data_IF_204447619208
#
_entry.id   IF_204447619208
#
_cell.length_a   1.000
_cell.length_b   1.000
_cell.length_c   1.000
_cell.angle_alpha   90.00
_cell.angle_beta   90.00
_cell.angle_gamma   90.00
#
_symmetry.space_group_name_H-M   'P 1'
#
loop_
_entity.id
_entity.type
_entity.pdbx_description
1 polymer ?
#
# COMPACT_ATOMS: atom_id res chain seq x y z
N UNK A 1 28.84 3.07 12.21
CA UNK A 1 27.93 2.06 12.20
C UNK A 1 26.70 3.24 12.78
N UNK A 2 25.45 2.41 12.23
CA UNK A 2 24.16 3.07 12.56
C UNK A 2 23.85 3.71 13.85
N UNK A 3 23.65 4.82 14.73
CA UNK A 3 23.37 4.78 16.26
C UNK A 3 22.21 4.19 16.38
N UNK A 4 21.97 3.17 17.30
CA UNK A 4 21.30 2.37 17.66
C UNK A 4 19.78 3.17 17.78
N UNK A 5 18.11 3.18 17.86
CA UNK A 5 17.76 3.59 17.84
C UNK A 5 16.71 3.34 19.05
N UNK A 6 16.45 4.34 20.15
CA UNK A 6 16.05 3.70 21.04
C UNK A 6 14.40 4.16 20.79
N UNK A 7 13.69 3.28 21.81
CA UNK A 7 11.73 3.48 22.07
C UNK A 7 11.85 4.42 22.25
N UNK A 8 12.57 5.29 23.10
CA UNK A 8 11.93 6.68 23.34
C UNK A 8 12.18 7.62 22.34
N UNK A 9 12.83 7.36 21.51
CA UNK A 9 13.45 8.09 19.90
C UNK A 9 12.23 7.58 19.11
N UNK A 10 11.77 6.33 19.02
CA UNK A 10 11.38 6.01 18.23
C UNK A 10 9.52 6.16 18.27
N UNK A 11 9.08 6.50 19.41
CA UNK A 11 8.21 6.99 20.44
C UNK A 11 8.01 8.57 20.09
N UNK A 12 8.76 8.86 20.18
CA UNK A 12 8.26 10.61 19.94
C UNK A 12 8.73 11.01 18.43
N UNK A 13 9.44 10.05 17.85
CA UNK A 13 9.30 10.44 15.81
C UNK A 13 7.84 10.25 15.71
N UNK A 14 6.72 8.97 16.04
CA UNK A 14 5.54 9.23 15.93
C UNK A 14 4.76 10.27 16.46
N UNK A 15 4.76 10.54 17.75
CA UNK A 15 3.96 11.26 18.16
C UNK A 15 4.06 12.81 18.22
N UNK A 16 5.36 13.32 18.23
CA UNK A 16 5.51 14.96 18.52
C UNK A 16 5.10 15.45 17.27
N UNK A 17 5.03 16.68 17.13
CA UNK A 17 4.42 17.39 16.21
C UNK A 17 2.78 17.44 15.75
N UNK A 18 2.79 17.10 14.58
CA UNK A 18 1.97 16.45 14.11
C UNK A 18 1.94 14.90 13.54
N UNK A 19 1.33 13.84 14.64
CA UNK A 19 0.69 12.36 15.44
C UNK A 19 0.92 12.11 13.26
N UNK A 20 1.81 10.45 13.27
CA UNK A 20 1.55 9.52 12.28
C UNK A 20 2.56 10.20 11.05
N UNK A 21 2.82 9.31 10.01
CA UNK A 21 3.22 9.88 8.82
C UNK A 21 3.08 10.23 7.62
N UNK A 22 1.64 10.23 7.29
CA UNK A 22 0.91 11.26 6.08
C UNK A 22 -0.07 11.94 6.33
N UNK A 23 -0.41 12.69 5.47
CA UNK A 23 -1.23 13.48 5.66
C UNK A 23 -2.11 13.43 4.02
N UNK A 24 -3.33 14.40 3.92
CA UNK A 24 -3.82 14.68 2.70
C UNK A 24 -3.87 16.41 2.82
N UNK A 25 -3.77 16.51 1.71
CA UNK A 25 -3.63 18.14 1.29
C UNK A 25 -4.45 18.20 -0.29
N UNK A 26 -4.48 19.50 -0.51
CA UNK A 26 -5.38 19.77 -1.70
C UNK A 26 -4.17 19.89 -2.59
N UNK A 27 -4.55 19.68 -3.68
CA UNK A 27 -3.79 19.72 -5.18
C UNK A 27 -4.34 21.02 -5.92
N UNK A 28 -5.31 21.61 -5.62
CA UNK A 28 -5.77 22.96 -6.47
C UNK A 28 -5.75 23.72 -5.69
N UNK A 29 -5.94 25.28 -6.36
CA UNK A 29 -6.11 26.41 -5.83
C UNK A 29 -7.27 26.37 -5.02
N UNK A 30 -7.41 26.84 -3.65
CA UNK A 30 -8.94 26.80 -2.89
C UNK A 30 -8.81 28.44 -2.33
N UNK A 31 -8.22 29.69 -2.54
CA UNK A 31 -8.21 30.67 -2.24
C UNK A 31 -9.72 31.36 -2.63
N UNK A 32 -10.53 31.84 -3.55
CA UNK A 32 -11.43 32.29 -4.42
C UNK A 32 -12.92 31.49 -4.28
N UNK A 33 -13.66 32.28 -3.99
CA UNK A 33 -15.01 31.67 -4.13
C UNK A 33 -15.32 31.03 -5.65
N UNK A 34 -14.27 31.45 -6.83
CA UNK A 34 -14.05 31.02 -7.90
C UNK A 34 -13.97 29.80 -8.01
N UNK A 35 -12.56 29.43 -7.64
CA UNK A 35 -11.87 28.09 -7.68
C UNK A 35 -13.03 27.02 -6.39
N UNK A 36 -13.24 27.45 -5.41
CA UNK A 36 -14.28 26.52 -4.84
C UNK A 36 -15.06 26.20 -5.49
N UNK A 37 -15.99 26.90 -5.97
CA UNK A 37 -17.04 26.82 -7.08
C UNK A 37 -16.86 25.56 -8.13
N UNK A 38 -15.85 25.73 -8.69
CA UNK A 38 -14.80 24.51 -9.95
C UNK A 38 -14.42 23.46 -9.04
N UNK A 39 -14.02 23.65 -7.85
CA UNK A 39 -13.40 22.36 -7.13
C UNK A 39 -15.17 21.30 -6.45
N UNK A 40 -16.05 22.25 -6.26
CA UNK A 40 -17.05 21.49 -5.62
C UNK A 40 -18.25 21.60 -6.30
N UNK A 41 -19.03 22.33 -5.78
CA UNK A 41 -20.81 22.92 -6.43
C UNK A 41 -20.77 23.96 -6.81
N UNK A 42 -21.00 24.79 -8.53
CA UNK A 42 -21.29 23.37 -9.10
C UNK A 42 -20.64 22.44 -10.07
N UNK A 43 -19.38 23.35 -10.54
CA UNK A 43 -17.96 22.76 -11.24
C UNK A 43 -18.10 21.15 -11.29
N UNK A 44 -17.87 20.20 -10.01
CA UNK A 44 -17.78 19.32 -9.89
C UNK A 44 -18.73 18.20 -10.32
N UNK A 45 -20.25 18.90 -11.03
CA UNK A 45 -20.50 18.31 -11.42
C UNK A 45 -20.51 17.80 -13.35
N UNK A 46 -19.35 18.60 -13.98
CA UNK A 46 -19.36 18.09 -14.87
C UNK A 46 -18.39 16.84 -15.25
N UNK A 47 -17.31 16.60 -14.67
CA UNK A 47 -16.30 15.38 -14.61
C UNK A 47 -17.20 14.07 -14.19
N UNK A 48 -18.11 14.15 -13.04
CA UNK A 48 -19.19 13.39 -12.30
C UNK A 48 -19.93 12.61 -13.88
N UNK A 49 -20.69 13.88 -14.45
CA UNK A 49 -21.33 13.25 -15.62
C UNK A 49 -20.39 12.49 -16.69
N UNK A 50 -19.14 13.02 -17.07
CA UNK A 50 -18.51 12.65 -18.49
C UNK A 50 -17.92 11.20 -17.63
N UNK A 51 -17.50 11.36 -16.57
CA UNK A 51 -16.88 9.72 -15.55
C UNK A 51 -18.47 8.41 -15.97
N UNK A 52 -19.45 9.35 -15.39
CA UNK A 52 -20.81 8.37 -15.58
C UNK A 52 -20.87 7.74 -17.17
N UNK A 53 -20.37 8.54 -18.38
CA UNK A 53 -20.65 8.61 -19.42
C UNK A 53 -19.59 7.58 -19.89
N UNK A 54 -18.37 7.65 -19.54
CA UNK A 54 -17.03 6.42 -19.64
C UNK A 54 -16.57 6.62 -18.36
N UNK A 55 -16.66 5.42 -18.15
CA UNK A 55 -16.19 5.06 -16.47
C UNK A 55 -14.16 5.45 -16.45
N UNK A 56 -13.93 5.17 -17.56
CA UNK A 56 -12.28 5.25 -17.33
C UNK A 56 -11.68 6.89 -17.43
N UNK A 57 -12.89 7.56 -17.67
CA UNK A 57 -12.26 8.93 -17.45
C UNK A 57 -12.06 9.71 -15.73
N UNK A 58 -12.56 8.42 -15.25
CA UNK A 58 -12.26 8.73 -13.17
C UNK A 58 -11.00 8.93 -13.34
N UNK A 59 -9.87 8.04 -14.44
CA UNK A 59 -8.28 7.96 -14.46
C UNK A 59 -7.99 9.99 -14.73
N UNK A 60 -8.74 10.70 -15.26
CA UNK A 60 -8.24 11.74 -15.74
C UNK A 60 -8.84 12.81 -14.75
N UNK A 61 -9.94 12.66 -14.23
CA UNK A 61 -10.69 13.66 -13.58
C UNK A 61 -10.36 13.28 -12.28
N UNK A 62 -9.78 12.24 -11.34
CA UNK A 62 -9.44 12.45 -10.14
C UNK A 62 -8.16 11.75 -9.82
N UNK A 63 -7.96 11.56 -8.62
CA UNK A 63 -6.77 11.20 -7.77
C UNK A 63 -6.20 9.59 -8.12
N UNK A 64 -7.25 8.70 -8.77
CA UNK A 64 -7.10 7.32 -8.93
C UNK A 64 -6.52 6.66 -9.71
N UNK A 65 -5.45 7.41 -10.26
CA UNK A 65 -4.56 6.84 -11.55
C UNK A 65 -2.80 7.03 -10.84
N UNK A 66 -3.07 7.77 -9.51
CA UNK A 66 -1.92 7.95 -8.70
C UNK A 66 -2.18 7.35 -6.92
N UNK A 67 -3.52 6.82 -7.37
CA UNK A 67 -3.61 6.07 -5.55
C UNK A 67 -3.61 4.91 -5.22
N UNK A 68 -2.51 4.49 -4.27
CA UNK A 68 -2.66 2.94 -3.81
C UNK A 68 -3.26 2.97 -2.86
N UNK A 69 -4.12 1.87 -2.35
CA UNK A 69 -4.60 1.67 -0.91
C UNK A 69 -3.51 0.42 -0.53
N UNK A 70 -3.02 0.46 1.07
CA UNK A 70 -2.22 -0.31 1.19
C UNK A 70 -3.08 -1.20 2.22
N UNK A 71 -3.31 -2.45 2.22
CA UNK A 71 -4.33 -2.80 3.28
C UNK A 71 -3.84 -4.12 3.89
N UNK A 72 -4.09 -4.02 5.06
CA UNK A 72 -3.83 -4.90 6.53
C UNK A 72 -5.01 -5.22 7.66
N UNK A 73 -5.28 -6.83 8.04
CA UNK A 73 -5.72 -6.85 8.75
C UNK A 73 -4.90 -7.28 10.18
N UNK A 74 -3.15 -6.88 10.25
CA UNK A 74 -2.59 -6.78 10.82
C UNK A 74 -2.54 -8.21 11.85
N UNK A 75 -2.45 -9.16 10.78
CA UNK A 75 -2.51 -10.76 11.53
C UNK A 75 -0.33 -11.39 11.34
N UNK A 76 0.35 -10.65 10.72
CA UNK A 76 1.66 -11.06 10.89
C UNK A 76 2.59 -9.57 10.58
N UNK A 77 2.59 -9.25 11.49
CA UNK A 77 3.15 -7.78 11.37
C UNK A 77 4.54 -8.21 11.75
N UNK A 78 5.80 -7.74 11.04
CA UNK A 78 6.87 -7.97 10.99
C UNK A 78 7.36 -8.40 12.94
N UNK A 79 8.05 -9.12 12.76
CA UNK A 79 8.43 -9.38 14.32
C UNK A 79 7.51 -9.12 15.43
N UNK A 80 6.49 -8.94 15.27
CA UNK A 80 5.48 -8.83 16.49
C UNK A 80 4.09 -9.83 16.13
N UNK A 81 3.48 -10.15 15.36
CA UNK A 81 3.25 -11.15 14.82
C UNK A 81 1.54 -10.35 14.87
N UNK A 82 0.57 -11.49 15.53
CA UNK A 82 -0.69 -10.56 15.46
C UNK A 82 -1.28 -9.96 15.97
N UNK A 83 -1.32 -8.73 16.40
CA UNK A 83 -1.46 -7.38 16.75
C UNK A 83 -2.28 -6.68 16.36
N UNK A 84 -3.77 -6.99 15.43
CA UNK A 84 -4.53 -6.51 14.94
C UNK A 84 -4.58 -5.18 14.34
N UNK A 85 -6.05 -4.86 13.58
CA UNK A 85 -5.49 -4.02 12.72
C UNK A 85 -5.23 -2.37 13.23
N UNK A 86 -5.59 -1.79 13.94
CA UNK A 86 -5.22 -0.54 14.73
C UNK A 86 -3.79 -0.54 15.30
N UNK A 87 -3.37 -1.35 15.60
CA UNK A 87 -1.64 -1.61 15.97
C UNK A 87 -0.83 -1.71 14.74
N UNK A 88 -1.40 -2.16 13.66
CA UNK A 88 -0.72 -2.26 12.51
C UNK A 88 -0.48 -0.91 11.59
N UNK A 89 -1.34 0.00 12.12
CA UNK A 89 -1.57 1.17 11.75
C UNK A 89 0.06 1.80 11.46
N UNK A 90 1.12 2.00 12.49
CA UNK A 90 1.60 2.83 12.56
C UNK A 90 3.29 2.33 10.82
N UNK A 91 2.71 0.59 10.60
CA UNK A 91 3.79 0.08 9.80
C UNK A 91 2.77 0.37 8.28
N UNK A 92 1.60 0.54 8.31
CA UNK A 92 1.30 0.62 7.28
C UNK A 92 1.40 2.36 6.26
N UNK A 93 1.29 2.71 7.78
CA UNK A 93 1.85 4.39 7.50
C UNK A 93 3.45 4.75 7.06
N UNK A 94 4.08 4.09 7.39
CA UNK A 94 5.27 4.01 7.03
C UNK A 94 5.54 2.90 5.60
N UNK A 95 4.57 2.28 5.18
CA UNK A 95 4.79 1.82 3.28
C UNK A 95 4.11 2.99 2.66
N UNK A 96 3.24 3.47 3.12
CA UNK A 96 2.70 4.46 2.71
C UNK A 96 3.84 5.93 2.13
N UNK A 97 4.41 6.05 3.41
CA UNK A 97 5.60 7.15 3.30
C UNK A 97 6.68 6.71 2.01
N UNK A 98 6.62 4.77 2.13
CA UNK A 98 7.63 4.27 1.21
C UNK A 98 7.35 4.09 -0.55
N UNK A 99 6.23 4.12 -0.07
CA UNK A 99 5.21 4.50 -1.65
C UNK A 99 5.51 5.99 -2.31
N UNK A 100 5.15 7.28 -1.43
CA UNK A 100 5.68 8.18 -1.65
C UNK A 100 7.19 8.49 -2.12
N UNK A 101 8.35 8.37 -1.30
CA UNK A 101 9.77 9.14 -1.22
C UNK A 101 10.19 8.23 -2.60
N UNK A 102 10.06 6.73 -2.69
CA UNK A 102 10.48 6.48 -3.99
C UNK A 102 9.82 6.41 -5.33
N UNK A 103 8.74 6.34 -5.41
CA UNK A 103 7.55 6.17 -6.43
C UNK A 103 6.54 7.64 -6.96
N UNK A 104 6.74 8.57 -5.96
CA UNK A 104 5.71 9.38 -6.38
C UNK A 104 4.40 8.80 -6.15
N UNK A 105 3.82 7.96 -5.30
CA UNK A 105 2.52 7.27 -5.61
C UNK A 105 2.01 7.62 -4.36
N UNK A 106 0.30 8.22 -3.94
CA UNK A 106 0.10 8.68 -2.94
C UNK A 106 -0.53 7.25 -2.22
N UNK A 107 -0.84 7.24 -1.32
CA UNK A 107 -1.30 6.21 -0.51
C UNK A 107 -2.28 6.93 0.54
N UNK A 108 -3.79 5.84 0.63
CA UNK A 108 -4.01 5.29 1.59
C UNK A 108 -4.14 3.61 2.29
N UNK A 109 -3.49 4.19 3.74
CA UNK A 109 -3.57 3.28 4.61
C UNK A 109 -4.65 2.63 5.02
N UNK A 110 -5.58 1.30 5.03
CA UNK A 110 -6.49 0.62 5.38
C UNK A 110 -6.70 -0.18 6.07
N UNK A 111 -6.68 -0.61 7.34
CA UNK A 111 -6.76 -1.40 8.33
C UNK A 111 -7.90 -1.86 8.40
N UNK A 112 -8.05 -3.17 8.22
CA UNK A 112 -9.40 -3.84 8.08
C UNK A 112 -9.66 -4.99 9.24
N UNK A 113 -10.46 -4.82 10.21
CA UNK A 113 -10.77 -5.56 11.36
C UNK A 113 -11.76 -6.54 10.59
N UNK A 114 -10.99 -7.88 10.06
CA UNK A 114 -11.76 -8.76 9.26
C UNK A 114 -10.80 -10.13 9.60
N UNK A 115 -11.27 -10.95 10.57
CA UNK A 115 -10.53 -12.38 10.55
C UNK A 115 -10.51 -12.82 9.89
N UNK A 116 -11.57 -13.23 8.70
CA UNK A 116 -12.02 -14.20 7.93
C UNK A 116 -11.76 -13.77 6.60
N UNK A 117 -11.59 -14.65 5.43
CA UNK A 117 -11.02 -14.13 4.32
C UNK A 117 -12.29 -13.86 3.44
N UNK A 118 -13.37 -14.20 3.44
CA UNK A 118 -14.57 -13.48 2.71
C UNK A 118 -14.86 -12.33 2.92
N UNK A 119 -15.01 -12.00 4.50
CA UNK A 119 -15.23 -10.56 4.65
C UNK A 119 -14.35 -9.96 4.38
N UNK A 120 -13.02 -10.27 4.39
CA UNK A 120 -11.91 -9.04 4.14
C UNK A 120 -11.89 -8.93 2.68
N UNK A 121 -11.94 -10.69 1.42
CA UNK A 121 -12.28 -9.95 0.56
C UNK A 121 -13.20 -8.81 0.02
N UNK A 122 -14.47 -9.42 0.19
CA UNK A 122 -15.79 -9.05 0.31
C UNK A 122 -15.44 -6.95 0.39
N UNK A 123 -14.88 -6.51 1.75
CA UNK A 123 -14.48 -5.09 2.13
C UNK A 123 -13.37 -4.63 1.29
N UNK A 124 -12.62 -5.78 0.63
CA UNK A 124 -11.41 -4.82 -0.43
C UNK A 124 -12.16 -4.62 -1.59
N UNK A 125 -12.93 -5.23 -2.21
CA UNK A 125 -13.67 -5.38 -3.49
C UNK A 125 -14.77 -4.10 -3.42
N UNK A 126 -15.24 -3.56 -2.34
CA UNK A 126 -16.44 -2.41 -1.99
C UNK A 126 -15.35 -1.37 -2.38
N UNK A 127 -14.45 -1.27 -1.78
CA UNK A 127 -13.35 -0.31 -1.68
C UNK A 127 -12.60 -0.01 -3.29
N UNK A 128 -12.81 -0.81 -3.60
CA UNK A 128 -11.77 -0.61 -4.80
C UNK A 128 -11.57 0.68 -5.81
N UNK A 129 -12.93 0.84 -6.01
CA UNK A 129 -13.68 2.01 -7.07
C UNK A 129 -12.45 3.15 -6.87
N UNK A 130 -12.29 3.45 -5.76
CA UNK A 130 -11.60 4.51 -5.14
C UNK A 130 -9.82 4.85 -5.88
N UNK A 131 -9.31 3.37 -5.77
CA UNK A 131 -8.04 3.26 -6.06
C UNK A 131 -7.33 2.40 -7.10
N UNK A 132 -6.04 3.21 -7.95
CA UNK A 132 -5.72 2.80 -8.77
C UNK A 132 -5.03 1.33 -8.46
N UNK A 133 -4.58 0.64 -7.69
CA UNK A 133 -4.17 -0.22 -7.41
C UNK A 133 -4.05 -0.57 -5.94
N UNK A 134 -3.74 -1.79 -5.20
CA UNK A 134 -3.93 -2.82 -4.19
C UNK A 134 -1.99 -3.14 -3.93
N UNK A 135 -1.48 -2.71 -2.41
CA UNK A 135 -0.86 -3.63 -1.79
C UNK A 135 -1.22 -4.02 -0.64
N UNK A 136 -1.31 -5.49 -0.47
CA UNK A 136 -1.35 -6.46 0.49
C UNK A 136 -0.25 -6.29 1.90
N UNK A 137 -0.80 -6.38 3.04
CA UNK A 137 0.88 -6.11 3.91
C UNK A 137 0.57 -6.63 4.92
N UNK A 138 1.65 -7.30 5.57
CA UNK A 138 1.32 -8.28 6.98
C UNK A 138 -0.15 -8.58 7.26
N UNK A 139 -0.16 -9.36 6.39
CA UNK A 139 -1.74 -10.61 6.30
C UNK A 139 -0.62 -11.75 6.36
N UNK A 140 -1.59 -12.87 7.42
CA UNK A 140 -0.91 -13.99 7.88
C UNK A 140 -1.04 -15.05 6.84
N UNK A 141 -0.12 -15.91 6.47
CA UNK A 141 -0.17 -17.18 5.58
C UNK A 141 -1.30 -17.93 6.97
N UNK A 142 -1.38 -19.41 5.46
CA UNK A 142 -1.83 -19.15 4.30
C UNK A 142 -3.13 -18.05 3.68
N UNK A 143 -3.49 -17.61 4.37
CA UNK A 143 -5.00 -16.68 3.95
C UNK A 143 -4.15 -15.86 2.82
N UNK A 144 -3.13 -15.21 3.31
CA UNK A 144 -2.87 -14.06 2.35
C UNK A 144 -2.82 -14.74 0.47
N UNK A 145 -2.19 -16.34 0.48
CA UNK A 145 -2.09 -16.59 -0.79
C UNK A 145 -3.97 -15.96 -1.56
N UNK A 146 -4.49 -16.87 -0.74
CA UNK A 146 -6.42 -17.24 -0.80
C UNK A 146 -6.71 -15.70 -1.69
N UNK A 147 -6.19 -15.18 -0.46
CA UNK A 147 -6.81 -13.35 -0.60
C UNK A 147 -5.98 -12.83 -1.77
N UNK A 148 -4.79 -12.58 -2.01
CA UNK A 148 -4.33 -12.39 -2.73
C UNK A 148 -5.31 -12.43 -4.38
N UNK A 149 -5.22 -14.20 -4.63
CA UNK A 149 -5.41 -14.78 -5.81
C UNK A 149 -7.27 -14.71 -6.36
N UNK A 150 -7.94 -14.14 -4.88
CA UNK A 150 -8.85 -14.29 -5.25
C UNK A 150 -9.29 -12.87 -6.11
N UNK A 151 -8.61 -12.07 -5.18
CA UNK A 151 -8.54 -10.02 -5.62
C UNK A 151 -8.10 -10.02 -6.77
N UNK A 152 -6.92 -10.43 -6.94
CA UNK A 152 -6.38 -10.71 -8.86
C UNK A 152 -7.47 -11.09 -9.33
N UNK A 153 -8.28 -12.17 -9.36
CA UNK A 153 -9.47 -12.32 -10.23
C UNK A 153 -10.84 -11.64 -10.62
N UNK A 154 -10.67 -11.17 -9.09
CA UNK A 154 -12.07 -10.37 -9.16
C UNK A 154 -12.21 -8.77 -9.25
N UNK A 155 -10.53 -8.23 -9.25
CA UNK A 155 -10.63 -6.63 -9.44
C UNK A 155 -9.83 -6.42 -11.22
N UNK A 156 -9.93 -5.44 -11.64
CA UNK A 156 -9.57 -4.77 -12.88
C UNK A 156 -8.50 -3.84 -12.59
N UNK A 157 -8.10 -4.08 -11.41
CA UNK A 157 -6.69 -3.37 -11.06
C UNK A 157 -5.54 -3.85 -10.53
N UNK A 158 -4.29 -3.69 -10.24
CA UNK A 158 -3.53 -4.23 -9.75
C UNK A 158 -3.57 -4.52 -8.53
N UNK A 159 -3.21 -6.06 -8.36
CA UNK A 159 -3.30 -6.35 -6.61
C UNK A 159 -1.89 -7.01 -6.71
N UNK A 160 -1.07 -6.62 -5.23
CA UNK A 160 0.16 -7.66 -4.92
C UNK A 160 0.10 -7.58 -3.63
N UNK A 161 0.52 -8.65 -2.88
CA UNK A 161 0.83 -9.08 -1.59
C UNK A 161 2.47 -8.43 -1.45
N UNK A 162 3.06 -7.58 -1.05
CA UNK A 162 4.37 -7.15 -0.70
C UNK A 162 5.18 -8.17 -0.09
N UNK A 163 4.72 -8.57 1.09
CA UNK A 163 5.56 -10.00 1.82
C UNK A 163 5.95 -10.79 1.19
N UNK A 164 5.37 -11.45 -0.05
CA UNK A 164 5.16 -12.46 -0.94
C UNK A 164 6.36 -11.84 -2.14
N UNK A 165 5.68 -11.18 -2.86
CA UNK A 165 6.06 -10.94 -4.41
C UNK A 165 7.64 -9.58 -4.39
N UNK A 166 7.36 -8.72 -3.10
CA UNK A 166 8.50 -7.65 -2.82
C UNK A 166 9.93 -8.54 -2.36
N UNK A 167 9.66 -9.22 -1.44
CA UNK A 167 10.77 -9.91 -1.14
C UNK A 167 11.36 -10.90 -1.77
N UNK A 168 9.67 -11.92 -2.69
CA UNK A 168 10.83 -12.55 -3.70
C UNK A 168 11.44 -11.99 -5.15
N UNK A 169 11.10 -10.57 -5.06
CA UNK A 169 11.71 -9.91 -6.66
C UNK A 169 13.11 -9.52 -5.99
N UNK A 170 13.67 -8.84 -5.09
CA UNK A 170 14.78 -8.31 -3.88
C UNK A 170 15.50 -9.39 -4.12
N UNK A 171 15.00 -10.59 -3.66
CA UNK A 171 15.86 -11.50 -3.22
C UNK A 171 16.22 -12.09 -4.12
N UNK A 172 15.67 -12.11 -5.18
CA UNK A 172 16.23 -12.78 -6.59
C UNK A 172 17.47 -11.72 -7.01
N UNK A 173 16.83 -10.89 -7.19
CA UNK A 173 17.56 -9.40 -7.41
C UNK A 173 19.56 -9.76 -6.86
N UNK A 174 19.25 -9.37 -5.69
CA UNK A 174 20.21 -9.42 -4.94
C UNK A 174 21.26 -10.96 -5.48
N UNK A 175 20.41 -12.31 -5.28
CA UNK A 175 21.34 -13.49 -5.81
C UNK A 175 21.55 -13.52 -7.25
N UNK A 176 21.19 -12.93 -7.95
CA UNK A 176 21.62 -12.53 -9.18
C UNK A 176 22.88 -12.14 -8.96
N UNK A 177 22.73 -10.66 -8.55
CA UNK A 177 23.86 -9.88 -8.40
C UNK A 177 25.25 -10.29 -7.60
N UNK A 178 24.91 -10.98 -7.19
CA UNK A 178 25.97 -11.91 -6.20
C UNK A 178 26.50 -12.99 -6.76
N UNK A 179 25.88 -13.65 -7.52
CA UNK A 179 26.23 -14.89 -8.65
C UNK A 179 26.86 -14.25 -9.34
N UNK A 180 26.84 -12.83 -10.16
CA UNK A 180 27.65 -12.40 -11.10
C UNK A 180 28.97 -11.73 -10.69
N UNK A 181 29.04 -11.43 -9.18
CA UNK A 181 30.10 -10.93 -8.44
C UNK A 181 31.10 -11.97 -8.15
N UNK A 182 30.75 -13.30 -7.63
CA UNK A 182 31.18 -14.04 -7.08
C UNK A 182 31.42 -15.05 -8.53
N UNK A 183 31.41 -14.77 -9.75
CA UNK A 183 31.37 -15.63 -11.01
C UNK A 183 31.28 -16.98 -11.17
N UNK A 184 30.03 -17.23 -10.24
CA UNK A 184 29.32 -18.40 -9.94
C UNK A 184 28.25 -18.50 -10.62
N UNK A 185 27.82 -19.92 -11.52
CA UNK A 185 26.72 -20.10 -12.06
C UNK A 185 25.57 -20.67 -11.10
N UNK A 186 24.36 -20.19 -11.30
CA UNK A 186 23.06 -20.54 -10.52
C UNK A 186 22.86 -21.94 -10.44
N UNK A 187 23.24 -22.62 -10.99
CA UNK A 187 23.53 -24.45 -11.37
C UNK A 187 24.27 -25.51 -10.60
N UNK A 188 24.71 -24.14 -9.90
CA UNK A 188 26.02 -25.14 -9.34
C UNK A 188 25.99 -24.47 -7.47
N UNK A 189 25.20 -23.85 -7.13
CA UNK A 189 24.90 -22.88 -5.76
C UNK A 189 24.51 -23.60 -5.50
N UNK A 190 24.10 -23.70 -4.05
CA UNK A 190 23.34 -24.16 -2.67
C UNK A 190 22.80 -23.02 -2.18
N UNK A 191 21.36 -22.70 -1.92
CA UNK A 191 20.76 -21.50 -1.49
C UNK A 191 20.26 -22.36 -0.08
N UNK A 192 20.85 -21.61 1.33
CA UNK A 192 19.59 -21.78 2.54
C UNK A 192 19.09 -20.40 2.83
N UNK A 193 18.14 -20.58 3.27
CA UNK A 193 16.89 -19.58 3.97
C UNK A 193 16.91 -19.94 5.23
N UNK A 194 17.49 -18.85 5.78
CA UNK A 194 17.15 -19.07 7.34
C UNK A 194 15.78 -18.31 7.88
N UNK A 195 15.06 -18.54 8.80
CA UNK A 195 14.32 -17.44 9.40
C UNK A 195 12.87 -17.84 7.99
N UNK A 196 12.86 -18.56 7.74
CA UNK A 196 11.48 -18.66 6.51
C UNK A 196 10.32 -19.39 7.50
#
# INVERSE_FOLDING_TARGET
MAKKISKKEALAYHAEGRPGKIEVVPTKQHSSQRELSLAYSPGVAEPCKQIAKKKDDVYKYTAKGNLVAVISNGTAVLGLGDIGPEASKPVMEGKGLLFKIFADIDVFDIEVDASDIDTFVQTVKAIAPTFGGINLEDIKSPDCFEIESRLKEELDIPVMHDDQHGTAIISAAALLNALELAKKDIRMVKIVVNGA
#
